data_IF_606415146311
#
_entry.id   IF_606415146311
#
_cell.length_a   1.000
_cell.length_b   1.000
_cell.length_c   1.000
_cell.angle_alpha   90.00
_cell.angle_beta   90.00
_cell.angle_gamma   90.00
#
_symmetry.space_group_name_H-M   'P 1'
#
loop_
_entity.id
_entity.type
_entity.pdbx_description
1 polymer ?
#
# COMPACT_ATOMS: atom_id res chain seq x y z
N UNK A 1 -20.71 15.81 -0.52
CA UNK A 1 -19.95 17.23 0.37
C UNK A 1 -18.40 17.45 -0.25
N UNK A 2 -18.33 18.45 -0.47
CA UNK A 2 -17.23 18.60 -1.85
C UNK A 2 -15.75 19.04 -0.75
N UNK A 3 -15.88 18.95 1.03
CA UNK A 3 -14.95 19.03 1.78
C UNK A 3 -15.22 18.10 3.08
N UNK A 4 -15.59 16.65 2.80
CA UNK A 4 -15.79 16.15 4.14
C UNK A 4 -14.44 15.30 4.02
N UNK A 5 -13.63 15.73 5.26
CA UNK A 5 -12.79 14.86 5.84
C UNK A 5 -13.47 13.88 6.59
N UNK A 6 -13.04 12.38 6.21
CA UNK A 6 -13.01 11.35 6.68
C UNK A 6 -12.27 10.95 7.61
N UNK A 7 -12.42 10.61 8.90
CA UNK A 7 -11.45 9.88 9.33
C UNK A 7 -11.39 8.40 9.31
N UNK A 8 -10.12 7.74 8.44
CA UNK A 8 -9.55 6.65 7.80
C UNK A 8 -8.77 5.82 8.97
N UNK A 9 -9.77 4.72 9.61
CA UNK A 9 -8.47 3.53 10.39
C UNK A 9 -8.92 2.32 9.79
N UNK A 10 -8.10 1.61 10.06
CA UNK A 10 -8.87 -0.23 10.25
C UNK A 10 -8.88 -1.03 11.26
N UNK A 11 -8.61 -0.09 13.08
CA UNK A 11 -8.97 -0.68 13.65
C UNK A 11 -9.06 -0.18 14.91
N UNK A 12 -10.07 -0.05 15.76
CA UNK A 12 -10.44 0.85 16.93
C UNK A 12 -10.89 -0.69 18.45
N UNK A 13 -11.19 0.64 19.24
CA UNK A 13 -11.88 -0.35 20.69
C UNK A 13 -12.67 -1.23 20.95
N UNK A 14 -13.50 -1.59 19.75
CA UNK A 14 -14.64 -2.19 19.68
C UNK A 14 -14.33 -3.20 18.76
N UNK A 15 -13.57 -3.31 17.59
CA UNK A 15 -13.38 -4.32 16.58
C UNK A 15 -12.29 -5.37 17.29
N UNK A 16 -12.12 -6.54 16.46
CA UNK A 16 -11.17 -7.36 16.60
C UNK A 16 -9.88 -6.64 15.77
N UNK A 17 -8.63 -6.59 16.06
CA UNK A 17 -7.60 -6.07 15.62
C UNK A 17 -7.64 -6.95 13.99
N UNK A 18 -7.38 -5.97 12.89
CA UNK A 18 -7.27 -6.43 11.43
C UNK A 18 -6.10 -7.53 11.48
N UNK A 19 -5.32 -7.58 12.18
CA UNK A 19 -4.34 -8.30 12.09
C UNK A 19 -4.09 -9.61 12.42
N UNK A 20 -5.02 -10.01 13.35
CA UNK A 20 -5.87 -10.81 13.79
C UNK A 20 -7.21 -12.00 13.32
N UNK A 21 -7.80 -10.71 12.06
CA UNK A 21 -8.69 -11.14 11.89
C UNK A 21 -8.08 -11.62 10.32
N UNK A 22 -7.09 -10.52 9.49
CA UNK A 22 -7.00 -10.79 7.95
C UNK A 22 -5.62 -11.29 7.58
N UNK A 23 -4.44 -11.34 8.64
CA UNK A 23 -3.43 -11.52 8.75
C UNK A 23 -2.52 -10.53 8.61
N UNK A 24 -0.94 -10.90 8.51
CA UNK A 24 -0.32 -9.48 8.91
C UNK A 24 0.08 -8.81 7.25
N UNK A 25 -0.22 -8.92 6.63
CA UNK A 25 0.05 -8.80 4.75
C UNK A 25 -0.90 -7.98 4.53
N UNK A 26 -2.31 -8.69 4.78
CA UNK A 26 -3.64 -7.81 4.91
C UNK A 26 -3.51 -6.76 5.81
N UNK A 27 -3.33 -6.61 6.89
CA UNK A 27 -2.86 -5.55 7.79
C UNK A 27 -1.63 -4.83 7.34
N UNK A 28 -0.90 -4.79 6.72
CA UNK A 28 0.28 -4.18 6.08
C UNK A 28 -0.43 -3.63 5.04
N UNK A 29 -1.26 -3.98 4.07
CA UNK A 29 -1.78 -2.99 3.18
C UNK A 29 -2.64 -2.25 3.39
N UNK A 30 -3.80 -2.73 4.16
CA UNK A 30 -4.83 -1.87 4.65
C UNK A 30 -4.33 -0.61 5.88
N UNK A 31 -3.55 -0.98 6.24
CA UNK A 31 -2.36 0.01 7.17
C UNK A 31 -1.72 1.28 5.93
N UNK A 32 -1.23 0.86 5.15
CA UNK A 32 -1.01 1.79 4.51
C UNK A 32 -1.96 2.58 3.50
N UNK A 33 -3.34 1.76 3.06
CA UNK A 33 -4.24 2.37 2.82
C UNK A 33 -4.49 3.55 3.44
N UNK A 34 -5.26 3.31 4.83
CA UNK A 34 -5.24 4.96 5.12
C UNK A 34 -3.96 5.98 5.24
N UNK A 35 -2.88 5.57 4.90
CA UNK A 35 -2.30 6.83 4.35
C UNK A 35 -2.30 7.82 3.11
N UNK A 36 -2.71 6.41 2.01
CA UNK A 36 -2.88 6.69 0.53
C UNK A 36 -3.79 7.52 -0.08
N UNK A 37 -5.28 7.12 1.05
CA UNK A 37 -6.44 7.71 0.38
C UNK A 37 -6.75 8.89 1.02
N UNK A 38 -8.13 9.74 0.31
CA UNK A 38 -8.26 10.86 0.97
C UNK A 38 -8.83 10.80 2.49
N UNK A 39 -8.72 11.72 3.61
CA UNK A 39 -9.35 11.96 4.60
C UNK A 39 -8.26 11.80 5.43
N UNK A 40 -8.41 11.73 6.82
CA UNK A 40 -7.51 11.71 7.80
C UNK A 40 -7.30 10.06 8.79
N UNK A 41 -5.52 9.76 8.53
CA UNK A 41 -5.53 8.65 8.92
C UNK A 41 -5.28 8.45 10.37
N UNK A 42 -5.70 7.44 11.07
CA UNK A 42 -6.00 7.59 12.45
C UNK A 42 -5.04 5.91 12.89
N UNK A 43 -4.31 6.16 13.82
CA UNK A 43 -3.48 4.84 14.09
C UNK A 43 -4.30 4.33 15.69
N UNK A 44 -4.79 3.48 15.81
CA UNK A 44 -5.20 2.66 16.87
C UNK A 44 -3.84 2.21 17.67
N UNK A 45 -4.03 2.64 18.82
CA UNK A 45 -2.68 2.48 20.29
C UNK A 45 -2.42 1.18 20.11
N UNK A 46 -1.42 0.62 19.76
CA UNK A 46 -0.59 -0.44 19.75
C UNK A 46 -0.84 -1.05 18.47
N UNK A 47 -1.21 -0.49 17.35
CA UNK A 47 -1.50 -0.66 15.64
C UNK A 47 0.09 -1.19 15.47
N UNK A 48 0.85 0.43 15.73
CA UNK A 48 2.11 0.69 15.12
C UNK A 48 3.51 -0.49 15.95
N UNK A 49 3.22 -1.24 16.48
CA UNK A 49 3.83 -2.23 17.23
C UNK A 49 3.24 -3.83 16.94
N UNK A 50 1.67 -3.82 16.12
CA UNK A 50 1.42 -4.72 15.60
C UNK A 50 0.88 -5.72 17.20
N UNK A 51 0.33 -5.04 17.45
CA UNK A 51 -0.54 -6.05 18.92
C UNK A 51 -1.47 -6.12 18.77
N UNK A 52 -1.79 -7.65 19.12
CA UNK A 52 -2.62 -8.49 18.90
C UNK A 52 -4.29 -8.63 20.28
N UNK A 53 -3.78 -7.62 21.39
CA UNK A 53 -4.84 -7.66 22.17
C UNK A 53 -5.61 -6.12 21.96
N UNK A 54 -6.69 -6.24 22.32
CA UNK A 54 -7.97 -4.97 21.50
C UNK A 54 -8.04 -3.86 22.39
N UNK A 55 -7.85 -4.45 24.10
CA UNK A 55 -8.01 -3.27 25.33
C UNK A 55 -7.17 -3.67 26.36
N UNK A 56 -5.67 -4.47 25.74
CA UNK A 56 -4.62 -4.91 26.56
C UNK A 56 -4.07 -3.64 26.91
N UNK A 57 -3.27 -3.34 27.74
CA UNK A 57 -2.13 -2.57 27.91
C UNK A 57 -1.19 -2.61 26.64
N UNK A 58 -0.91 -1.55 26.39
CA UNK A 58 0.06 -1.72 25.46
C UNK A 58 1.47 -2.05 25.21
N UNK A 59 1.75 -3.49 24.71
CA UNK A 59 3.03 -4.31 24.77
C UNK A 59 4.13 -3.96 24.37
N UNK A 60 5.04 -2.97 24.65
CA UNK A 60 6.22 -2.28 24.14
C UNK A 60 6.74 -3.41 23.94
N UNK A 61 7.28 -3.87 24.83
CA UNK A 61 8.52 -5.15 25.16
C UNK A 61 8.16 -6.08 23.80
N UNK A 62 7.20 -5.90 23.11
CA UNK A 62 6.67 -6.92 22.13
C UNK A 62 6.63 -7.07 20.85
N UNK A 63 6.75 -5.45 20.83
CA UNK A 63 6.78 -4.83 19.58
C UNK A 63 7.32 -5.58 18.31
N UNK A 64 6.65 -5.72 17.24
CA UNK A 64 6.99 -6.62 16.30
C UNK A 64 7.90 -5.72 15.09
N UNK A 65 9.20 -6.35 14.99
CA UNK A 65 10.11 -5.15 14.02
C UNK A 65 9.82 -5.17 12.74
N UNK A 66 10.05 -3.58 12.47
CA UNK A 66 9.72 -2.85 10.99
C UNK A 66 8.21 -2.62 11.00
N UNK A 67 7.37 -3.47 12.00
CA UNK A 67 6.09 -2.61 11.83
C UNK A 67 6.16 -0.79 12.33
N UNK A 68 6.72 -0.28 13.34
CA UNK A 68 6.64 1.10 13.53
C UNK A 68 7.43 2.03 12.75
N UNK A 69 8.69 1.60 11.69
CA UNK A 69 9.90 2.24 11.14
C UNK A 69 8.80 2.12 9.80
N UNK A 70 7.93 1.12 9.59
CA UNK A 70 6.75 1.29 8.43
C UNK A 70 5.86 2.42 8.27
N UNK A 71 5.33 2.36 9.69
CA UNK A 71 4.53 3.64 9.89
C UNK A 71 5.26 4.85 9.75
N UNK A 72 6.07 5.21 10.49
CA UNK A 72 6.60 6.01 10.09
C UNK A 72 7.26 6.80 8.51
N UNK A 73 7.77 5.78 7.63
CA UNK A 73 7.87 5.91 6.37
C UNK A 73 6.74 6.32 5.67
N UNK A 74 5.02 5.66 6.16
CA UNK A 74 3.95 6.37 5.35
C UNK A 74 3.67 7.39 5.45
N UNK A 75 4.13 8.22 7.11
CA UNK A 75 3.29 9.26 7.18
C UNK A 75 4.48 10.36 6.73
N UNK A 76 5.67 10.27 6.58
CA UNK A 76 6.61 10.76 6.09
C UNK A 76 6.39 11.10 4.80
N UNK A 77 5.88 10.03 4.12
CA UNK A 77 5.44 10.03 2.71
C UNK A 77 4.37 10.58 2.32
N UNK A 78 3.36 10.47 3.33
CA UNK A 78 2.15 11.34 2.93
C UNK A 78 2.14 12.80 3.03
N UNK A 79 3.73 13.18 4.41
CA UNK A 79 3.73 14.63 5.04
C UNK A 79 4.46 15.34 3.82
N UNK A 80 5.13 14.73 2.84
CA UNK A 80 6.32 15.12 2.07
C UNK A 80 5.28 15.01 0.73
N UNK A 81 4.49 14.73 0.17
CA UNK A 81 3.47 14.33 -0.72
C UNK A 81 1.98 14.81 -0.87
N UNK A 82 1.63 16.10 -0.82
CA UNK A 82 0.90 16.84 -1.14
C UNK A 82 -0.65 16.33 -1.55
N UNK A 83 -0.33 15.39 -2.52
CA UNK A 83 -1.24 14.66 -3.23
C UNK A 83 -1.73 13.45 -2.74
N UNK A 84 -1.19 12.88 -1.90
CA UNK A 84 -1.89 12.20 -0.86
C UNK A 84 -2.47 12.50 0.67
N UNK A 85 -2.24 14.25 0.56
CA UNK A 85 -3.49 14.77 1.67
C UNK A 85 -5.08 14.77 1.30
N UNK A 86 -5.97 15.50 2.47
CA UNK A 86 -6.99 15.24 2.06
C UNK A 86 -7.56 15.88 0.70
N UNK A 87 -6.96 17.00 0.48
CA UNK A 87 -7.18 17.66 -0.82
C UNK A 87 -7.09 16.82 -1.73
N UNK A 88 -5.92 15.73 -2.28
CA UNK A 88 -5.29 15.61 -3.61
C UNK A 88 -6.44 14.59 -4.10
N UNK A 89 -6.74 14.69 -5.17
CA UNK A 89 -7.37 13.82 -5.75
C UNK A 89 -7.35 11.98 -6.05
N UNK A 90 -8.59 11.47 -5.96
CA UNK A 90 -8.82 10.18 -6.09
C UNK A 90 -9.02 10.22 -7.36
N UNK A 91 -8.17 9.37 -8.66
CA UNK A 91 -8.28 8.90 -9.90
C UNK A 91 -8.20 6.93 -9.79
N UNK A 92 -8.97 6.80 -11.53
CA UNK A 92 -8.82 5.22 -11.52
C UNK A 92 -7.55 5.25 -12.40
N UNK A 93 -7.02 4.09 -12.32
CA UNK A 93 -5.85 4.41 -13.22
C UNK A 93 -5.75 2.50 -13.95
N UNK A 94 -5.80 2.41 -15.07
CA UNK A 94 -5.79 0.78 -15.48
C UNK A 94 -4.63 0.24 -14.81
N UNK A 95 -4.57 -1.05 -14.42
CA UNK A 95 -3.73 -2.21 -13.73
C UNK A 95 -3.95 -3.34 -15.00
N UNK A 96 -3.53 -4.11 -14.47
CA UNK A 96 -3.08 -5.62 -14.97
C UNK A 96 -2.12 -6.65 -13.82
N UNK A 97 -2.62 -6.94 -12.76
CA UNK A 97 -1.84 -7.84 -11.96
C UNK A 97 -1.22 -9.82 -12.93
N UNK A 98 0.14 -9.38 -12.80
CA UNK A 98 0.60 -10.73 -13.65
C UNK A 98 0.31 -11.87 -12.37
N UNK A 99 0.14 -12.98 -13.00
CA UNK A 99 -0.16 -14.46 -12.32
C UNK A 99 1.51 -14.83 -12.33
N UNK A 100 2.33 -15.32 -11.12
CA UNK A 100 3.00 -16.32 -11.10
C UNK A 100 4.86 -15.43 -11.27
N UNK A 101 5.64 -15.80 -10.92
CA UNK A 101 7.24 -15.93 -10.89
C UNK A 101 7.54 -15.56 -12.37
N UNK A 102 7.68 -14.33 -12.51
CA UNK A 102 8.39 -13.89 -14.15
C UNK A 102 9.70 -14.22 -14.84
N UNK A 103 10.33 -14.70 -13.82
CA UNK A 103 11.69 -15.37 -13.86
C UNK A 103 11.86 -16.51 -14.57
N UNK A 104 10.64 -17.39 -15.04
CA UNK A 104 10.91 -18.65 -15.78
C UNK A 104 9.70 -19.17 -15.59
N UNK A 105 8.49 -19.55 -16.80
CA UNK A 105 7.64 -20.30 -16.40
C UNK A 105 6.10 -19.93 -16.19
N UNK A 106 5.36 -19.96 -17.49
CA UNK A 106 3.39 -20.49 -16.74
C UNK A 106 3.78 -21.54 -16.08
N UNK A 107 3.42 -21.16 -14.91
CA UNK A 107 3.32 -22.37 -14.15
C UNK A 107 1.97 -21.78 -13.62
N UNK A 108 0.94 -22.17 -13.49
CA UNK A 108 -0.16 -22.07 -12.63
C UNK A 108 -0.10 -22.60 -10.79
N UNK A 109 1.12 -22.15 -9.99
CA UNK A 109 1.67 -22.85 -8.93
C UNK A 109 0.51 -21.99 -7.86
N UNK A 110 0.35 -22.87 -7.03
CA UNK A 110 0.08 -22.42 -6.02
C UNK A 110 0.79 -21.10 -5.30
N UNK A 111 0.11 -19.83 -5.06
CA UNK A 111 0.77 -18.98 -4.86
C UNK A 111 0.87 -17.84 -5.43
N UNK A 112 -0.43 -17.85 -6.50
CA UNK A 112 -0.49 -16.85 -7.63
C UNK A 112 -1.32 -15.25 -6.77
N UNK A 113 -0.95 -14.64 -6.96
CA UNK A 113 -1.80 -13.33 -6.34
C UNK A 113 -2.98 -13.52 -6.91
N UNK A 114 -3.83 -13.15 -6.40
CA UNK A 114 -5.36 -12.93 -7.24
C UNK A 114 -5.49 -11.43 -7.19
N UNK A 115 -6.03 -11.03 -8.96
CA UNK A 115 -6.11 -9.87 -9.10
C UNK A 115 -7.11 -8.94 -7.96
N UNK A 116 -8.37 -9.66 -7.60
CA UNK A 116 -8.42 -9.15 -6.73
C UNK A 116 -8.26 -8.49 -5.37
N UNK A 117 -7.10 -9.21 -4.73
CA UNK A 117 -6.17 -8.90 -3.63
C UNK A 117 -5.08 -7.53 -4.26
N UNK A 118 -5.85 -7.10 -4.84
CA UNK A 118 -4.73 -5.73 -5.63
C UNK A 118 -5.38 -4.63 -6.17
N UNK A 119 -5.29 -3.97 -5.73
CA UNK A 119 -5.73 -2.22 -6.23
C UNK A 119 -4.76 -1.18 -6.89
N UNK A 120 -4.76 -0.40 -7.70
CA UNK A 120 -4.34 0.79 -8.27
C UNK A 120 -4.98 1.94 -8.55
N UNK A 121 -4.75 2.94 -8.00
CA UNK A 121 -5.16 4.09 -7.78
C UNK A 121 -3.91 5.31 -8.24
N UNK A 122 -5.20 6.60 -8.93
CA UNK A 122 -3.97 7.88 -8.79
C UNK A 122 -4.18 8.65 -7.91
N UNK A 123 -2.96 9.20 -6.76
CA UNK A 123 -3.58 10.63 -6.58
C UNK A 123 -2.60 11.44 -6.92
N UNK A 124 -3.46 12.70 -7.07
CA UNK A 124 -2.52 13.95 -7.67
C UNK A 124 -2.81 15.09 -7.13
N UNK A 125 -2.30 16.12 -6.91
CA UNK A 125 -2.73 17.53 -6.71
C UNK A 125 -2.19 18.69 -8.26
N UNK A 126 -2.05 19.76 -7.85
CA UNK A 126 -1.30 20.69 -8.61
C UNK A 126 0.00 20.57 -9.29
N UNK A 127 0.83 19.75 -8.40
CA UNK A 127 1.94 19.63 -8.79
C UNK A 127 2.85 18.48 -8.73
N UNK A 128 1.98 17.53 -8.72
CA UNK A 128 2.85 16.19 -8.88
C UNK A 128 1.50 14.65 -8.96
N UNK A 129 1.40 13.78 -9.87
CA UNK A 129 0.76 12.28 -9.59
C UNK A 129 1.44 11.42 -9.19
N UNK A 130 0.79 10.30 -8.37
CA UNK A 130 1.34 9.49 -7.90
C UNK A 130 0.11 8.22 -8.37
N UNK A 131 0.87 7.48 -8.59
CA UNK A 131 0.39 5.86 -8.62
C UNK A 131 0.63 5.19 -7.50
N UNK A 132 -0.40 4.72 -6.55
CA UNK A 132 -0.68 3.88 -5.78
C UNK A 132 -0.96 2.37 -5.80
N UNK A 133 -0.17 1.34 -5.69
CA UNK A 133 -0.79 0.12 -5.51
C UNK A 133 -0.54 -0.98 -4.28
N UNK A 134 -1.72 -1.33 -3.89
CA UNK A 134 -1.58 -1.59 -2.54
C UNK A 134 -1.96 -3.43 -3.03
N UNK A 135 -1.52 -3.93 -2.20
CA UNK A 135 -1.53 -5.94 -2.42
C UNK A 135 -1.82 -6.28 -1.13
N UNK A 136 -3.04 -6.77 -0.70
CA UNK A 136 -3.27 -7.67 0.14
C UNK A 136 -3.33 -9.25 0.43
N UNK A 137 -2.48 -9.79 -0.61
CA UNK A 137 -1.99 -10.60 -0.93
C UNK A 137 -0.63 -10.83 -0.02
N UNK A 138 -0.84 -12.28 0.15
CA UNK A 138 0.58 -12.94 1.62
C UNK A 138 1.94 -12.53 0.28
N UNK A 139 1.95 -13.18 -0.84
CA UNK A 139 2.53 -12.76 -1.93
C UNK A 139 3.16 -12.04 -2.32
N UNK A 140 3.93 -11.67 -2.95
CA UNK A 140 3.91 -10.42 -3.90
C UNK A 140 3.81 -10.19 -5.28
N UNK A 141 3.00 -9.06 -5.52
CA UNK A 141 2.56 -8.85 -6.62
C UNK A 141 3.42 -8.51 -8.03
N UNK A 142 2.98 -8.45 -9.16
CA UNK A 142 3.79 -7.85 -10.08
C UNK A 142 2.74 -6.84 -10.97
N UNK A 143 2.58 -5.49 -10.92
CA UNK A 143 1.65 -4.74 -11.77
C UNK A 143 1.44 -4.10 -12.76
N UNK A 144 1.50 -4.40 -13.71
CA UNK A 144 1.69 -3.49 -15.14
C UNK A 144 0.52 -2.17 -14.61
N UNK A 145 0.97 -0.99 -14.91
CA UNK A 145 -0.03 0.31 -15.09
C UNK A 145 -0.13 0.83 -15.84
N UNK A 146 -1.09 1.40 -16.54
CA UNK A 146 -1.47 1.87 -17.82
C UNK A 146 -1.36 3.27 -17.91
N UNK A 147 0.08 3.67 -17.19
CA UNK A 147 1.02 4.87 -17.25
C UNK A 147 2.11 4.97 -17.19
N UNK A 148 3.45 6.32 -17.72
CA UNK A 148 4.32 5.63 -17.63
C UNK A 148 4.76 6.19 -16.05
N UNK A 149 5.68 5.51 -15.25
CA UNK A 149 6.33 6.07 -13.79
C UNK A 149 7.58 5.94 -13.35
N UNK A 150 8.41 6.41 -12.48
CA UNK A 150 9.65 6.29 -12.20
C UNK A 150 9.70 4.92 -11.44
N UNK A 151 10.59 4.53 -11.54
CA UNK A 151 11.48 2.93 -10.59
C UNK A 151 11.48 2.64 -9.22
N UNK A 152 10.97 3.94 -8.65
CA UNK A 152 11.67 4.19 -7.16
C UNK A 152 10.03 4.22 -6.42
N UNK A 153 10.09 3.66 -5.49
CA UNK A 153 8.88 3.35 -4.65
C UNK A 153 9.57 4.53 -3.55
N UNK A 154 8.55 5.28 -2.82
CA UNK A 154 8.64 6.67 -2.40
C UNK A 154 8.63 5.71 -0.85
N UNK A 155 8.04 4.86 -0.23
CA UNK A 155 8.04 4.02 0.57
C UNK A 155 9.13 3.65 1.35
N UNK A 156 9.82 3.12 0.47
CA UNK A 156 11.02 2.06 0.54
C UNK A 156 12.17 2.96 0.08
N UNK A 157 11.93 3.65 -0.35
CA UNK A 157 13.12 4.65 -1.22
C UNK A 157 13.84 3.14 -1.82
N UNK A 158 13.30 2.42 -2.84
CA UNK A 158 14.09 1.22 -3.49
C UNK A 158 13.64 1.69 -5.17
N UNK A 159 14.06 0.73 -5.92
CA UNK A 159 13.14 0.16 -6.96
C UNK A 159 12.58 -0.64 -6.59
N UNK A 160 11.95 -0.54 -7.26
CA UNK A 160 10.34 -1.35 -7.68
C UNK A 160 9.75 -2.16 -8.96
N UNK A 161 10.53 -1.92 -9.63
CA UNK A 161 9.90 -2.20 -11.58
C UNK A 161 10.76 -3.32 -11.70
N UNK A 162 10.02 -4.07 -12.38
CA UNK A 162 10.62 -5.27 -12.92
C UNK A 162 10.13 -5.58 -14.00
N UNK A 163 11.62 -6.14 -15.29
CA UNK A 163 11.23 -6.34 -16.77
C UNK A 163 10.73 -7.30 -16.86
N UNK A 164 9.43 -7.72 -17.42
CA UNK A 164 8.85 -9.44 -17.80
C UNK A 164 9.64 -9.53 -19.03
N UNK A 165 9.56 -11.13 -19.37
CA UNK A 165 10.22 -11.97 -20.78
C UNK A 165 9.95 -11.10 -21.83
N UNK A 166 8.59 -10.27 -21.96
CA UNK A 166 8.26 -9.63 -22.95
C UNK A 166 8.65 -7.83 -23.51
N UNK A 167 9.23 -7.85 -22.47
CA UNK A 167 9.32 -6.74 -21.72
C UNK A 167 8.83 -5.36 -21.65
N UNK A 168 7.61 -5.83 -20.51
CA UNK A 168 6.72 -4.53 -19.89
C UNK A 168 7.27 -4.49 -19.07
N UNK A 169 7.39 -3.46 -18.42
CA UNK A 169 7.81 -2.68 -17.38
C UNK A 169 6.43 -3.02 -16.32
N UNK A 170 6.69 -3.48 -14.81
CA UNK A 170 6.11 -4.06 -13.71
C UNK A 170 6.20 -3.56 -12.25
N UNK A 171 5.30 -2.62 -11.76
CA UNK A 171 5.69 -2.91 -9.98
C UNK A 171 5.66 -3.82 -9.40
N UNK A 172 6.53 -4.37 -8.52
CA UNK A 172 6.86 -5.21 -7.92
C UNK A 172 6.01 -4.60 -6.44
N UNK A 173 5.09 -5.22 -5.76
CA UNK A 173 4.77 -4.54 -4.62
C UNK A 173 4.11 -6.20 -3.22
N UNK A 174 4.81 -5.65 -2.07
CA UNK A 174 4.95 -6.42 -1.40
C UNK A 174 3.50 -6.38 -0.67
N UNK A 175 3.24 -5.21 -0.12
CA UNK A 175 2.03 -4.72 0.53
C UNK A 175 1.86 -3.17 -0.27
N UNK A 176 2.67 -2.39 -0.25
CA UNK A 176 2.13 -1.09 -0.64
C UNK A 176 3.78 -0.29 -1.63
N UNK A 177 3.44 0.33 -2.83
CA UNK A 177 3.83 0.87 -3.85
C UNK A 177 3.68 2.22 -4.30
N UNK A 178 4.35 3.33 -4.01
CA UNK A 178 4.09 4.64 -4.22
C UNK A 178 4.97 4.84 -5.55
N UNK A 179 4.53 5.48 -6.38
CA UNK A 179 5.85 6.02 -7.32
C UNK A 179 4.84 7.54 -8.47
N UNK A 180 6.25 7.65 -8.61
CA UNK A 180 5.48 8.92 -8.89
C UNK A 180 5.09 8.81 -10.98
N UNK A 181 3.95 9.18 -11.30
CA UNK A 181 3.91 9.26 -12.56
C UNK A 181 5.11 9.83 -13.31
N UNK A 182 5.70 9.97 -14.45
CA UNK A 182 6.07 10.47 -15.08
C UNK A 182 5.56 11.39 -15.88
N UNK A 183 6.46 12.82 -16.11
CA UNK A 183 6.21 13.63 -17.15
C UNK A 183 5.91 13.52 -18.36
N UNK A 184 4.93 13.58 -19.36
CA UNK A 184 4.79 13.94 -20.49
C UNK A 184 5.90 14.61 -21.56
#
# INVERSE_FOLDING_TARGET
>A
PDHAEFLQYIENHDETRYRVECGDDAAAAAGAAIFTLPGVPMIYAGQEIGQRGRRDAIAWDHAREGVRDRYERLIAVREDHPALGPEGNLDRVGYHVASGDLSERPIVASGDVHPDDVVAFRRSDEDEQLVVVLNFAPESASVAVGVDHADRDLVTDESCVVVDGEGTERIRVDDVAVVREAEE
#
